data_IF_214375504727
#
_entry.id   IF_214375504727
#
_cell.length_a   1.000
_cell.length_b   1.000
_cell.length_c   1.000
_cell.angle_alpha   90.00
_cell.angle_beta   90.00
_cell.angle_gamma   90.00
#
_symmetry.space_group_name_H-M   'P 1'
#
loop_
_entity.id
_entity.type
_entity.pdbx_description
1 polymer ?
#
# COMPACT_ATOMS: atom_id res chain seq x y z
N UNK A 1 -6.79 13.16 -3.50
CA UNK A 1 -6.52 11.94 -2.00
C UNK A 1 -6.83 12.66 -0.82
N UNK A 2 -6.45 13.99 0.05
CA UNK A 2 -7.05 14.71 1.31
C UNK A 2 -8.30 14.37 1.60
N UNK A 3 -9.20 14.12 0.54
CA UNK A 3 -10.87 14.49 0.65
C UNK A 3 -10.94 12.91 0.42
N UNK A 4 -10.76 11.83 0.68
CA UNK A 4 -11.01 10.85 0.04
C UNK A 4 -11.32 10.10 0.95
N UNK A 5 -12.11 8.86 1.46
CA UNK A 5 -11.99 7.76 3.08
C UNK A 5 -11.67 7.11 2.08
N UNK A 6 -11.30 6.10 1.48
CA UNK A 6 -10.75 4.82 0.92
C UNK A 6 -10.08 5.38 -1.21
N UNK A 7 -9.26 4.69 -0.72
CA UNK A 7 -8.46 4.43 -1.98
C UNK A 7 -8.46 3.25 -2.51
N UNK A 8 -8.82 2.92 -3.76
CA UNK A 8 -8.94 1.33 -4.08
C UNK A 8 -8.39 0.87 -5.72
N UNK A 9 -7.72 0.33 -5.19
CA UNK A 9 -6.53 -0.45 -6.63
C UNK A 9 -7.59 -1.77 -7.14
N UNK A 10 -8.12 -2.23 -8.14
CA UNK A 10 -8.67 -3.38 -8.16
C UNK A 10 -7.78 -4.46 -9.43
N UNK A 11 -6.48 -3.77 -9.57
CA UNK A 11 -5.55 -4.13 -10.82
C UNK A 11 -4.97 -5.12 -10.67
N UNK A 12 -5.45 -5.79 -12.12
CA UNK A 12 -4.67 -7.38 -12.34
C UNK A 12 -3.32 -7.23 -12.41
N UNK A 13 -2.63 -6.25 -12.72
CA UNK A 13 -1.13 -6.01 -12.84
C UNK A 13 -1.04 -4.25 -12.08
N UNK A 14 0.00 -4.38 -11.32
CA UNK A 14 0.39 -2.82 -10.96
C UNK A 14 1.96 -3.37 -10.55
N UNK A 15 2.82 -2.89 -11.50
CA UNK A 15 4.46 -3.56 -10.89
C UNK A 15 4.84 -2.54 -10.16
N UNK A 16 4.73 -1.26 -9.93
CA UNK A 16 5.32 -0.46 -9.11
C UNK A 16 4.43 -0.04 -7.46
N UNK A 17 3.12 -0.33 -8.02
CA UNK A 17 2.56 -0.37 -7.04
C UNK A 17 2.84 1.35 -6.38
N UNK A 18 3.13 2.28 -6.34
CA UNK A 18 3.49 3.67 -6.24
C UNK A 18 2.21 4.22 -5.25
N UNK A 19 1.33 4.05 -6.28
CA UNK A 19 -0.17 4.75 -6.23
C UNK A 19 -0.81 4.79 -4.47
N UNK A 20 -0.85 3.41 -4.27
CA UNK A 20 -1.31 3.11 -2.82
C UNK A 20 -0.53 3.45 -1.69
N UNK A 21 1.20 4.13 -1.75
CA UNK A 21 1.97 4.41 -1.11
C UNK A 21 1.32 5.48 -0.84
N UNK A 22 1.37 6.43 -1.97
CA UNK A 22 0.75 7.87 -1.88
C UNK A 22 -0.26 8.39 -1.14
N UNK A 23 -1.53 7.47 -1.23
CA UNK A 23 -3.18 7.52 -0.65
C UNK A 23 -2.41 7.35 1.13
N UNK A 24 -2.00 6.28 0.99
CA UNK A 24 -1.71 5.62 3.04
C UNK A 24 -0.55 6.96 3.42
N UNK A 25 0.72 7.11 2.78
CA UNK A 25 1.16 8.80 3.24
C UNK A 25 0.19 9.54 3.56
N UNK A 26 -0.74 9.84 2.86
CA UNK A 26 -1.83 11.34 3.00
C UNK A 26 -2.94 10.87 4.03
N UNK A 27 -2.55 9.73 4.84
CA UNK A 27 -3.70 9.18 5.67
C UNK A 27 -4.76 8.75 5.10
N UNK A 28 -4.73 7.93 3.89
CA UNK A 28 -5.86 7.40 3.38
C UNK A 28 -5.84 6.02 3.42
N UNK A 29 -6.98 5.02 3.93
CA UNK A 29 -7.29 4.16 4.16
C UNK A 29 -6.96 3.44 2.21
N UNK A 30 -6.21 2.07 2.40
CA UNK A 30 -6.00 1.41 0.90
C UNK A 30 -6.78 0.03 1.09
N UNK A 31 -7.52 -0.28 -0.55
CA UNK A 31 -7.82 -1.61 -0.56
C UNK A 31 -6.99 -1.90 -1.89
N UNK A 32 -6.41 -2.83 -2.05
CA UNK A 32 -5.28 -3.14 -3.08
C UNK A 32 -5.61 -4.67 -3.79
N UNK A 33 -5.39 -5.19 -5.02
CA UNK A 33 -5.78 -6.43 -5.62
C UNK A 33 -4.01 -7.54 -4.68
N UNK A 34 -4.10 -8.78 -4.69
CA UNK A 34 -3.25 -9.45 -4.01
C UNK A 34 -2.39 -9.42 -5.46
N UNK A 35 -2.33 -9.10 -6.80
CA UNK A 35 -1.33 -8.99 -7.97
C UNK A 35 -0.18 -7.80 -7.78
N UNK A 36 -0.60 -6.65 -6.90
CA UNK A 36 0.22 -5.12 -6.78
C UNK A 36 1.96 -5.61 -6.33
N UNK A 37 2.63 -4.99 -7.13
CA UNK A 37 3.86 -5.07 -6.64
C UNK A 37 4.17 -4.49 -5.81
N UNK A 38 3.42 -3.55 -4.86
CA UNK A 38 3.28 -3.67 -3.37
C UNK A 38 2.87 -4.96 -2.70
N UNK A 39 1.86 -5.55 -3.04
CA UNK A 39 1.27 -6.25 -1.89
C UNK A 39 1.94 -6.89 -0.92
N UNK A 40 3.65 -7.23 -1.42
CA UNK A 40 4.40 -7.68 -0.44
C UNK A 40 4.74 -7.31 0.56
N UNK A 41 4.91 -6.07 0.33
CA UNK A 41 5.68 -4.89 1.54
C UNK A 41 4.78 -3.89 2.29
N UNK A 42 3.33 -4.29 1.83
CA UNK A 42 2.46 -3.45 2.79
C UNK A 42 1.56 -4.34 3.27
N UNK A 43 1.49 -4.13 4.93
CA UNK A 43 0.61 -5.16 5.64
C UNK A 43 -1.03 -4.34 6.42
N UNK A 44 -0.45 -3.24 6.76
CA UNK A 44 -1.72 -2.30 7.22
C UNK A 44 -2.91 -1.75 5.83
N UNK A 45 -2.76 -2.72 5.33
CA UNK A 45 -3.81 -2.48 3.95
C UNK A 45 -5.01 -3.43 3.38
N UNK A 46 -6.01 -3.31 3.53
CA UNK A 46 -7.00 -4.27 3.02
C UNK A 46 -6.28 -5.01 1.64
N UNK A 47 -6.00 -6.19 1.60
CA UNK A 47 -5.51 -7.20 0.66
C UNK A 47 -7.02 -7.82 -0.23
N UNK A 48 -7.72 -8.25 -1.35
CA UNK A 48 -8.56 -8.65 -2.36
C UNK A 48 -8.05 -9.78 -3.00
N UNK A 49 -8.80 -10.07 -3.57
CA UNK A 49 -8.51 -10.90 -5.24
C UNK A 49 -9.96 -9.33 -6.17
N UNK A 50 -8.73 -9.60 -7.23
CA UNK A 50 -9.48 -8.70 -7.85
C UNK A 50 -10.66 -8.55 -8.84
N UNK A 51 -10.62 -10.40 -8.83
CA UNK A 51 -12.36 -11.06 -9.37
C UNK A 51 -13.47 -10.70 -8.48
N UNK A 52 -12.80 -10.75 -7.44
CA UNK A 52 -14.09 -10.71 -6.03
C UNK A 52 -14.56 -9.71 -5.48
N UNK A 53 -15.84 -9.16 -6.80
CA UNK A 53 -16.25 -7.94 -6.42
C UNK A 53 -17.22 -7.86 -5.17
N UNK A 54 -17.42 -8.57 -4.44
CA UNK A 54 -18.18 -8.74 -3.15
C UNK A 54 -17.24 -8.39 -2.01
N UNK A 55 -16.16 -9.18 -2.24
CA UNK A 55 -14.65 -8.82 -1.37
C UNK A 55 -14.75 -7.36 -0.98
N UNK A 56 -14.66 -7.01 -2.17
CA UNK A 56 -13.89 -5.66 -2.83
C UNK A 56 -15.18 -4.66 -2.21
N UNK A 57 -16.83 -4.88 -2.32
CA UNK A 57 -17.51 -4.24 -1.70
C UNK A 57 -17.56 -4.33 -0.30
N UNK A 58 -17.53 -4.99 0.14
CA UNK A 58 -17.34 -4.96 1.92
C UNK A 58 -16.18 -4.53 2.26
N UNK A 59 -15.37 -4.63 1.57
CA UNK A 59 -14.14 -4.01 2.39
C UNK A 59 -14.15 -2.49 2.07
N UNK A 60 -15.19 -1.81 0.97
CA UNK A 60 -15.38 -0.70 1.14
C UNK A 60 -16.29 -0.25 2.00
N UNK A 61 -17.22 -1.13 2.21
CA UNK A 61 -18.18 -0.61 3.28
C UNK A 61 -17.89 -0.50 4.50
N UNK A 62 -16.89 -1.98 4.86
CA UNK A 62 -16.21 -1.85 6.19
C UNK A 62 -15.28 -0.22 6.43
N UNK A 63 -15.00 -0.06 5.42
CA UNK A 63 -14.02 1.61 6.24
C UNK A 63 -14.87 2.12 5.99
N UNK A 64 -16.02 2.56 5.26
CA UNK A 64 -16.91 3.59 5.22
C UNK A 64 -17.75 3.53 6.21
N UNK A 65 -17.94 2.08 7.10
CA UNK A 65 -19.23 2.31 8.17
C UNK A 65 -18.88 2.18 9.66
N UNK A 66 -17.45 1.70 9.52
CA UNK A 66 -16.60 1.25 11.09
C UNK A 66 -15.23 2.25 11.07
N UNK A 67 -15.56 3.19 11.83
CA UNK A 67 -14.67 4.42 12.09
C UNK A 67 -13.25 3.88 12.81
N UNK A 68 -13.44 3.11 13.64
CA UNK A 68 -12.69 2.29 14.51
C UNK A 68 -11.32 1.56 13.61
N UNK A 69 -11.92 1.20 11.99
CA UNK A 69 -11.26 0.19 11.47
C UNK A 69 -9.96 1.23 10.23
N UNK A 70 -11.22 2.36 9.87
CA UNK A 70 -10.99 3.27 9.24
C UNK A 70 -9.45 4.00 9.52
N UNK A 71 -9.51 4.48 11.05
CA UNK A 71 -8.55 5.26 12.07
C UNK A 71 -7.62 4.35 12.02
N UNK A 72 -7.73 3.10 12.83
CA UNK A 72 -6.85 2.43 12.55
C UNK A 72 -5.68 2.02 11.12
N UNK A 73 -6.21 1.60 10.05
CA UNK A 73 -5.79 1.56 9.19
C UNK A 73 -5.10 2.92 8.67
N UNK A 74 -5.65 4.00 8.65
CA UNK A 74 -4.94 5.81 8.17
C UNK A 74 -3.99 5.67 9.78
N UNK A 75 -3.28 5.49 10.81
CA UNK A 75 -2.73 5.68 11.46
C UNK A 75 -1.47 4.59 11.21
N UNK A 76 -2.20 3.20 11.51
CA UNK A 76 -1.00 2.63 11.39
C UNK A 76 -0.28 2.10 9.64
N UNK A 77 -1.48 2.25 8.57
CA UNK A 77 -1.08 2.08 7.13
C UNK A 77 0.01 3.47 6.83
N UNK A 78 0.01 5.01 7.48
CA UNK A 78 0.65 5.95 7.45
C UNK A 78 2.11 5.34 8.35
N UNK A 79 2.09 4.48 9.34
CA UNK A 79 3.68 4.87 10.21
C UNK A 79 4.58 3.57 9.66
N UNK A 80 3.62 2.22 8.69
CA UNK A 80 4.27 1.42 8.22
C UNK A 80 5.14 2.40 6.62
N UNK A 81 4.26 3.13 6.06
CA UNK A 81 4.67 3.90 4.74
C UNK A 81 6.11 4.45 5.01
N UNK A 82 6.12 5.40 6.65
CA UNK A 82 7.32 6.41 7.21
C UNK A 82 8.06 5.55 7.44
N UNK A 83 7.96 4.23 7.30
CA UNK A 83 9.49 3.51 7.06
C UNK A 83 9.71 3.63 5.99
N UNK A 84 8.98 3.14 4.76
CA UNK A 84 10.18 2.92 3.32
C UNK A 84 10.88 4.10 3.11
N UNK A 85 11.92 4.32 3.54
CA UNK A 85 12.64 5.37 2.73
C UNK A 85 13.12 5.21 1.39
N UNK A 86 13.22 6.47 0.62
CA UNK A 86 14.22 6.42 -0.41
C UNK A 86 15.75 6.26 -0.25
N UNK A 87 15.86 6.62 0.80
CA UNK A 87 17.49 6.45 1.37
C UNK A 87 17.76 4.93 1.14
N UNK A 88 17.04 4.19 1.96
CA UNK A 88 16.95 2.42 2.47
C UNK A 88 17.31 1.96 0.88
N UNK A 89 16.32 2.41 0.07
CA UNK A 89 15.93 2.01 -1.36
C UNK A 89 17.30 2.11 -2.00
N UNK A 90 18.25 3.47 -1.80
CA UNK A 90 19.20 3.87 -2.77
C UNK A 90 20.64 2.88 -1.94
N UNK A 91 20.27 3.11 -1.02
CA UNK A 91 21.53 2.20 -0.12
C UNK A 91 21.77 0.70 -0.51
N UNK A 92 20.67 0.31 -0.54
CA UNK A 92 20.64 -1.24 -0.96
C UNK A 92 21.03 -1.69 -2.62
N UNK A 93 20.58 -0.50 -3.67
CA UNK A 93 20.61 -0.37 -4.98
C UNK A 93 22.31 0.03 -5.10
N UNK A 94 23.20 0.89 -4.21
CA UNK A 94 24.33 1.61 -4.33
C UNK A 94 25.35 -0.37 -3.74
N UNK A 95 25.10 -0.98 -2.42
CA UNK A 95 25.58 -1.91 -2.38
C UNK A 95 25.79 -3.08 -3.37
N UNK A 96 24.79 -3.41 -4.29
CA UNK A 96 24.60 -3.79 -5.27
C UNK A 96 25.89 -3.88 -6.24
N UNK A 97 25.59 -2.39 -6.59
CA UNK A 97 26.73 -1.63 -7.25
C UNK A 97 28.65 -1.77 -6.73
N UNK A 98 28.70 -1.71 -5.11
CA UNK A 98 29.75 -2.01 -4.59
C UNK A 98 30.27 -3.27 -4.94
N UNK A 99 29.43 -4.31 -4.94
CA UNK A 99 29.78 -5.62 -4.67
C UNK A 99 30.51 -5.94 -6.30
N UNK A 100 29.37 -5.54 -7.33
CA UNK A 100 30.05 -5.91 -8.50
C UNK A 100 31.45 -5.00 -9.18
N UNK A 101 31.67 -3.94 -8.79
CA UNK A 101 32.28 -2.97 -8.81
C UNK A 101 34.01 -3.26 -8.31
N UNK A 102 33.86 -3.86 -6.93
CA UNK A 102 35.03 -3.96 -6.29
C UNK A 102 34.78 -5.89 -5.76
N UNK A 103 34.63 -6.87 -7.28
CA UNK A 103 34.62 -7.71 -7.60
C UNK A 103 35.67 -8.41 -8.60
#
# INVERSE_FOLDING_TARGET
LKSSDVYVMPSVSEPFGISPLEAMQCGVPSIISYQSGCSEILHNVIKTNYWDVEAMADAIYSICTYPAMAEYLKVEGKKEIDTITWEDAGRKVREVYDRVVHS
#
